data_IF_392894901812
#
_entry.id   IF_392894901812
#
_cell.length_a   1.000
_cell.length_b   1.000
_cell.length_c   1.000
_cell.angle_alpha   90.00
_cell.angle_beta   90.00
_cell.angle_gamma   90.00
#
_symmetry.space_group_name_H-M   'P 1'
#
loop_
_entity.id
_entity.type
_entity.pdbx_description
1 polymer ?
#
# COMPACT_ATOMS: atom_id res chain seq x y z
N UNK A 1 1.35 -40.93 28.08
CA UNK A 1 -0.22 -41.53 27.58
C UNK A 1 -0.78 -40.05 26.88
N UNK A 2 -0.76 -39.83 25.83
CA UNK A 2 -2.54 -38.83 25.38
C UNK A 2 -1.98 -37.38 25.53
N UNK A 3 -1.48 -36.33 24.81
CA UNK A 3 -2.36 -35.49 24.06
C UNK A 3 -2.80 -34.62 24.50
N UNK A 4 -3.11 -32.79 24.33
CA UNK A 4 -2.71 -32.37 23.56
C UNK A 4 -2.92 -30.82 23.82
N UNK A 5 -3.00 -29.55 22.98
CA UNK A 5 -2.97 -28.05 22.62
C UNK A 5 -3.07 -27.65 24.32
N UNK A 6 -2.55 -25.88 24.31
CA UNK A 6 -3.00 -24.73 23.44
C UNK A 6 -2.14 -23.83 23.53
N UNK A 7 -1.62 -23.14 22.89
CA UNK A 7 -1.46 -21.45 22.32
C UNK A 7 -2.27 -20.19 22.84
N UNK A 8 -1.51 -19.37 23.47
CA UNK A 8 -1.37 -18.02 23.06
C UNK A 8 -0.15 -17.50 22.49
N UNK A 9 0.18 -16.65 21.76
CA UNK A 9 1.37 -15.76 21.54
C UNK A 9 0.28 -14.98 20.72
N UNK A 10 -0.48 -13.99 21.41
CA UNK A 10 -0.77 -12.51 21.50
C UNK A 10 -0.42 -11.34 22.10
N UNK A 11 0.59 -11.82 22.39
CA UNK A 11 1.21 -10.44 23.39
C UNK A 11 1.98 -9.71 21.85
N UNK A 12 1.70 -8.50 22.08
CA UNK A 12 2.75 -7.06 21.24
C UNK A 12 1.73 -6.58 20.70
N UNK A 13 0.73 -5.58 20.56
CA UNK A 13 0.84 -4.41 19.84
C UNK A 13 -0.70 -4.06 20.75
N UNK A 14 -0.52 -3.31 22.41
CA UNK A 14 -1.30 -2.39 22.36
C UNK A 14 -0.74 -1.65 23.21
N UNK A 15 -0.13 -0.52 23.02
CA UNK A 15 0.76 0.54 23.51
C UNK A 15 0.35 1.74 23.01
N UNK A 16 -0.54 2.49 22.54
CA UNK A 16 -0.95 4.07 22.26
C UNK A 16 -1.92 4.17 22.46
N UNK A 17 -3.10 4.20 23.18
CA UNK A 17 -4.56 4.94 23.89
C UNK A 17 -4.54 5.19 24.98
N UNK A 18 -3.48 6.27 24.96
CA UNK A 18 -3.66 7.53 26.11
C UNK A 18 -4.51 8.10 25.44
N UNK A 19 -5.66 8.34 25.14
CA UNK A 19 -6.56 9.57 24.90
C UNK A 19 -7.85 9.04 25.93
N UNK A 20 -7.09 9.54 26.99
CA UNK A 20 -8.12 10.83 28.19
C UNK A 20 -9.59 11.02 26.96
N UNK A 21 -10.77 10.17 27.22
CA UNK A 21 -12.33 10.83 27.11
C UNK A 21 -12.27 12.28 27.79
N UNK A 22 -12.72 13.22 27.86
CA UNK A 22 -13.28 14.79 28.40
C UNK A 22 -14.10 15.25 27.66
N UNK A 23 -15.09 15.74 28.23
CA UNK A 23 -16.56 16.11 27.34
C UNK A 23 -16.05 17.71 27.71
N UNK A 24 -16.38 18.67 26.73
CA UNK A 24 -16.73 20.01 26.81
C UNK A 24 -15.76 20.69 26.29
N UNK A 25 -15.36 20.58 24.51
CA UNK A 25 -14.90 22.04 24.23
C UNK A 25 -14.93 22.11 22.60
N UNK A 26 -15.43 23.42 23.14
CA UNK A 26 -15.72 24.31 21.61
C UNK A 26 -15.20 24.41 20.36
N UNK A 27 -16.30 24.83 18.94
CA UNK A 27 -16.46 23.97 17.84
C UNK A 27 -14.76 24.49 17.03
N UNK A 28 -13.96 25.74 17.03
CA UNK A 28 -12.78 25.28 16.85
C UNK A 28 -11.81 24.34 16.99
N UNK A 29 -12.14 23.31 17.51
CA UNK A 29 -11.12 22.17 17.83
C UNK A 29 -11.15 20.82 17.39
N UNK A 30 -12.73 20.70 16.57
CA UNK A 30 -12.96 19.44 15.92
C UNK A 30 -12.60 19.25 14.69
N UNK A 31 -12.50 20.88 13.88
CA UNK A 31 -11.99 20.57 12.89
C UNK A 31 -10.52 20.07 12.54
N UNK A 32 -9.53 20.08 13.61
CA UNK A 32 -7.99 19.60 13.54
C UNK A 32 -8.00 18.24 14.29
N UNK A 33 -8.94 18.40 15.00
CA UNK A 33 -8.89 16.83 15.92
C UNK A 33 -9.10 15.60 14.55
N UNK A 34 -10.49 16.03 13.67
CA UNK A 34 -11.31 14.95 13.13
C UNK A 34 -9.98 14.82 11.76
N UNK A 35 -8.98 16.07 11.13
CA UNK A 35 -8.81 15.67 10.26
C UNK A 35 -7.15 14.52 10.57
N UNK A 36 -6.76 14.64 11.50
CA UNK A 36 -6.01 13.90 12.04
C UNK A 36 -6.25 12.30 12.46
N UNK A 37 -7.46 12.21 13.39
CA UNK A 37 -7.80 10.71 13.56
C UNK A 37 -8.39 10.05 12.50
N UNK A 38 -9.35 10.70 11.64
CA UNK A 38 -9.85 10.06 10.49
C UNK A 38 -8.74 9.64 9.35
N UNK A 39 -7.71 10.36 9.53
CA UNK A 39 -6.46 9.76 8.35
C UNK A 39 -5.87 8.56 8.85
N UNK A 40 -5.50 8.07 10.28
CA UNK A 40 -4.64 7.26 10.70
C UNK A 40 -5.50 5.87 10.92
N UNK A 41 -6.69 6.16 11.18
CA UNK A 41 -7.65 5.09 11.85
C UNK A 41 -8.63 4.66 10.62
N UNK A 42 -9.08 5.62 9.77
CA UNK A 42 -9.70 5.22 8.52
C UNK A 42 -8.59 4.61 7.52
N UNK A 43 -7.26 4.81 7.34
CA UNK A 43 -6.21 4.18 6.33
C UNK A 43 -6.06 2.50 7.23
N UNK A 44 -5.72 2.66 8.44
CA UNK A 44 -5.25 1.30 8.85
C UNK A 44 -6.34 -0.05 9.06
N UNK A 45 -7.89 0.60 9.12
CA UNK A 45 -9.15 0.13 8.96
C UNK A 45 -9.58 -0.43 7.23
N UNK A 46 -9.79 0.14 6.36
CA UNK A 46 -9.57 -0.63 4.95
C UNK A 46 -8.23 -0.81 4.63
N UNK A 47 -7.36 -0.37 5.01
CA UNK A 47 -6.16 -1.64 5.49
C UNK A 47 -6.23 -2.82 5.66
N UNK A 48 -6.33 -2.69 6.68
CA UNK A 48 -7.40 -4.70 7.80
C UNK A 48 -8.14 -4.70 6.82
N UNK A 49 -9.12 -4.42 6.31
CA UNK A 49 -10.42 -5.05 5.89
C UNK A 49 -9.99 -5.42 4.18
N UNK A 50 -8.75 -4.97 3.79
CA UNK A 50 -8.54 -5.64 2.21
C UNK A 50 -7.47 -6.44 2.59
N UNK A 51 -6.62 -6.65 3.95
CA UNK A 51 -5.35 -7.33 3.73
C UNK A 51 -4.83 -8.01 5.10
N UNK A 52 -6.20 -7.89 6.21
CA UNK A 52 -5.84 -8.01 7.02
C UNK A 52 -4.56 -7.71 8.16
N UNK A 53 -3.55 -8.25 8.53
CA UNK A 53 -2.51 -7.97 9.22
C UNK A 53 -1.41 -7.07 8.62
N UNK A 54 -1.39 -7.88 7.18
CA UNK A 54 0.05 -6.97 6.79
C UNK A 54 -1.00 -5.75 6.12
N UNK A 55 -2.22 -5.95 5.61
CA UNK A 55 -3.25 -4.89 4.97
C UNK A 55 -3.33 -3.70 5.92
N UNK A 56 -3.34 -4.33 7.71
CA UNK A 56 -3.62 -2.73 8.75
C UNK A 56 -2.65 -2.36 8.62
N UNK A 57 -0.48 -2.93 8.48
CA UNK A 57 0.32 -2.69 8.89
C UNK A 57 0.22 -1.40 7.67
N UNK A 58 0.08 -1.64 6.33
CA UNK A 58 0.39 -0.84 5.14
C UNK A 58 -0.74 -0.12 5.08
N UNK A 59 -2.01 -0.36 5.77
CA UNK A 59 -2.93 0.68 5.27
C UNK A 59 -2.58 1.81 6.85
N UNK A 60 -2.08 2.04 7.91
CA UNK A 60 -2.04 2.62 8.98
C UNK A 60 -0.84 3.47 8.48
N UNK A 61 0.26 3.01 7.86
CA UNK A 61 1.46 3.72 7.04
C UNK A 61 1.20 4.19 6.26
N UNK A 62 0.49 4.28 5.35
CA UNK A 62 -0.31 5.38 4.48
C UNK A 62 -1.30 6.09 4.79
N UNK A 63 -1.70 6.22 5.99
CA UNK A 63 -2.62 6.85 5.86
C UNK A 63 -1.89 8.22 7.18
N UNK A 64 -0.94 7.84 7.92
CA UNK A 64 -0.17 8.62 9.23
C UNK A 64 0.06 9.98 8.51
N UNK A 65 0.64 9.96 7.58
CA UNK A 65 1.36 11.02 6.66
C UNK A 65 1.10 12.16 5.83
N UNK A 66 -0.18 11.57 5.23
CA UNK A 66 -1.17 12.08 4.23
C UNK A 66 -1.09 13.74 3.90
N UNK A 67 -1.11 14.83 5.35
CA UNK A 67 -0.53 15.83 5.32
C UNK A 67 0.52 16.41 4.98
N UNK A 68 1.98 16.23 5.02
CA UNK A 68 2.71 17.08 5.01
C UNK A 68 3.46 16.83 3.44
N UNK A 69 3.71 15.25 3.23
CA UNK A 69 3.76 15.22 1.74
C UNK A 69 3.03 16.11 0.08
N UNK A 70 1.81 16.46 0.42
CA UNK A 70 0.63 16.94 -0.18
C UNK A 70 1.06 18.36 -0.35
N UNK A 71 1.92 19.04 0.48
CA UNK A 71 1.71 20.62 0.52
C UNK A 71 2.72 21.25 -0.49
N UNK A 72 3.95 20.68 -0.95
CA UNK A 72 5.10 21.77 -1.45
C UNK A 72 5.06 20.95 -3.43
N UNK A 73 4.48 19.77 -3.55
CA UNK A 73 4.65 19.28 -5.06
C UNK A 73 3.21 19.49 -5.83
N UNK A 74 2.11 19.22 -4.83
CA UNK A 74 0.98 19.85 -5.62
C UNK A 74 0.71 20.94 -5.56
N UNK A 75 0.88 22.02 -5.03
CA UNK A 75 1.04 23.20 -4.99
C UNK A 75 1.07 23.79 -6.22
N UNK A 76 2.30 23.37 -6.61
CA UNK A 76 3.20 23.96 -7.99
C UNK A 76 2.33 23.35 -9.19
N UNK A 77 1.69 21.99 -9.14
CA UNK A 77 0.92 21.44 -9.38
C UNK A 77 -0.30 21.79 -10.33
N UNK A 78 -0.86 22.48 -9.07
CA UNK A 78 -2.24 22.89 -8.98
C UNK A 78 -2.49 24.11 -9.94
N UNK A 79 -1.21 24.96 -9.59
CA UNK A 79 -0.89 26.12 -10.30
C UNK A 79 -0.46 25.77 -11.93
N UNK A 80 -0.32 25.02 -12.41
CA UNK A 80 -0.55 24.73 -13.94
C UNK A 80 -1.98 24.24 -14.74
N UNK A 81 -2.83 24.55 -13.34
CA UNK A 81 -4.31 24.88 -14.09
C UNK A 81 -5.18 24.94 -13.92
N UNK A 82 -6.06 25.48 -15.08
CA UNK A 82 -7.07 27.00 -14.71
C UNK A 82 -8.64 26.78 -13.81
N UNK A 83 -8.40 25.43 -13.91
CA UNK A 83 -9.39 25.12 -12.82
C UNK A 83 -9.38 24.10 -11.95
N UNK A 84 -10.25 24.01 -10.92
CA UNK A 84 -10.15 23.09 -9.68
C UNK A 84 -10.66 21.36 -10.32
N UNK A 85 -11.48 21.44 -11.44
CA UNK A 85 -11.86 20.25 -11.98
C UNK A 85 -10.59 19.22 -12.62
N UNK A 86 -10.01 20.46 -14.06
CA UNK A 86 -9.08 20.07 -14.69
C UNK A 86 -7.72 19.33 -13.88
N UNK A 87 -7.36 20.16 -12.87
CA UNK A 87 -6.55 19.81 -11.65
C UNK A 87 -7.14 18.40 -11.11
N UNK A 88 -8.05 18.36 -10.68
CA UNK A 88 -9.05 16.83 -9.99
C UNK A 88 -8.87 15.54 -11.06
N UNK A 89 -9.49 16.12 -11.71
CA UNK A 89 -9.32 15.19 -13.70
C UNK A 89 -7.89 13.99 -13.82
N UNK A 90 -6.70 15.56 -14.01
CA UNK A 90 -5.44 14.94 -14.09
C UNK A 90 -5.37 14.06 -12.88
N UNK A 91 -5.64 14.49 -11.78
CA UNK A 91 -5.28 13.46 -10.55
C UNK A 91 -6.00 11.97 -10.70
N UNK A 92 -7.20 12.11 -10.83
CA UNK A 92 -7.94 10.80 -11.58
C UNK A 92 -7.61 10.06 -12.29
N UNK A 93 -6.37 10.56 -13.27
CA UNK A 93 -5.73 9.91 -14.69
C UNK A 93 -4.43 9.26 -14.24
N UNK A 94 -4.08 9.98 -13.45
CA UNK A 94 -2.44 9.40 -12.73
C UNK A 94 -3.12 8.77 -12.14
N UNK A 95 -4.07 8.47 -11.09
CA UNK A 95 -4.45 7.19 -10.22
C UNK A 95 -4.82 6.45 -10.91
N UNK A 96 -6.05 6.04 -12.21
CA UNK A 96 -5.84 4.99 -13.34
C UNK A 96 -4.62 4.74 -13.31
N UNK A 97 -3.56 5.56 -14.13
CA UNK A 97 -2.88 4.94 -14.85
C UNK A 97 -2.08 4.26 -13.47
N UNK A 98 -1.51 4.82 -12.73
CA UNK A 98 -0.39 3.96 -11.66
C UNK A 98 -1.26 2.70 -11.11
N UNK A 99 -2.27 3.29 -11.03
CA UNK A 99 -3.57 1.67 -10.90
C UNK A 99 -3.74 0.61 -11.76
N UNK A 100 -3.38 0.81 -13.22
CA UNK A 100 -3.19 0.05 -14.46
C UNK A 100 -1.67 -0.89 -14.67
N UNK A 101 -0.59 0.48 -14.01
CA UNK A 101 0.71 -0.15 -14.28
C UNK A 101 1.27 -1.27 -13.13
N UNK A 102 0.65 -0.83 -11.97
CA UNK A 102 0.96 -1.42 -10.51
C UNK A 102 -0.31 -3.00 -10.77
N UNK A 103 -0.98 -3.35 -11.42
CA UNK A 103 -1.71 -4.09 -11.69
C UNK A 103 -1.23 -4.62 -12.79
N UNK A 104 -0.74 -4.61 -13.84
CA UNK A 104 0.09 -5.46 -14.83
C UNK A 104 1.55 -5.44 -14.22
N UNK A 105 2.22 -5.09 -13.41
CA UNK A 105 3.46 -5.21 -12.05
C UNK A 105 3.01 -6.35 -11.35
N UNK A 106 2.30 -6.46 -10.80
CA UNK A 106 1.50 -7.48 -10.05
C UNK A 106 1.04 -8.69 -10.26
N UNK A 107 0.87 -8.87 -11.89
CA UNK A 107 0.58 -9.75 -12.99
C UNK A 107 1.74 -10.77 -13.31
N UNK A 108 2.63 -9.37 -13.64
CA UNK A 108 4.05 -10.38 -14.18
C UNK A 108 4.97 -10.45 -12.42
N UNK A 109 5.03 -10.07 -11.56
CA UNK A 109 5.32 -10.64 -10.75
C UNK A 109 4.99 -12.04 -10.08
N UNK A 110 3.68 -12.12 -10.13
CA UNK A 110 2.98 -13.51 -10.18
C UNK A 110 3.37 -14.71 -10.64
N UNK A 111 3.85 -14.31 -11.99
CA UNK A 111 4.49 -15.39 -13.30
C UNK A 111 5.61 -15.66 -12.77
N UNK A 112 6.61 -15.12 -12.27
CA UNK A 112 8.03 -14.87 -11.79
C UNK A 112 7.99 -16.10 -10.28
N UNK A 113 7.26 -15.59 -9.71
CA UNK A 113 7.27 -16.52 -8.39
C UNK A 113 6.69 -17.62 -9.02
N UNK A 114 5.75 -17.84 -9.66
CA UNK A 114 5.07 -19.36 -10.27
C UNK A 114 6.72 -20.31 -10.58
N UNK A 115 6.94 -18.98 -11.45
CA UNK A 115 8.52 -19.98 -12.30
C UNK A 115 9.29 -20.18 -11.30
N UNK A 116 9.47 -19.46 -10.33
CA UNK A 116 10.94 -19.81 -9.30
C UNK A 116 10.29 -20.39 -8.90
N UNK A 117 9.26 -20.95 -7.56
CA UNK A 117 8.89 -21.98 -7.01
C UNK A 117 8.99 -23.42 -8.03
N UNK A 118 8.50 -23.39 -8.99
CA UNK A 118 8.59 -24.51 -10.18
C UNK A 118 10.22 -24.82 -9.98
N UNK A 119 10.91 -23.93 -10.41
CA UNK A 119 12.42 -23.92 -10.22
C UNK A 119 13.17 -24.86 -9.00
N UNK A 120 12.85 -24.06 -8.02
CA UNK A 120 13.39 -24.61 -6.67
C UNK A 120 12.50 -26.21 -6.65
N UNK A 121 11.53 -26.50 -6.64
CA UNK A 121 10.92 -27.76 -6.60
C UNK A 121 11.27 -28.52 -7.94
N UNK A 122 12.10 -28.20 -8.88
CA UNK A 122 12.77 -29.05 -10.04
C UNK A 122 14.08 -29.35 -9.34
N UNK A 123 14.74 -28.46 -8.82
CA UNK A 123 15.82 -28.54 -8.17
C UNK A 123 16.30 -29.62 -7.10
N UNK A 124 15.54 -29.18 -6.11
CA UNK A 124 15.16 -30.47 -5.05
C UNK A 124 14.76 -31.78 -5.71
N UNK A 125 14.29 -32.17 -6.70
CA UNK A 125 14.20 -33.20 -7.45
C UNK A 125 15.24 -33.85 -8.40
N UNK A 126 16.43 -32.81 -8.56
CA UNK A 126 17.62 -32.93 -9.14
C UNK A 126 17.64 -32.91 -10.68
N UNK A 127 16.35 -32.26 -10.88
CA UNK A 127 15.76 -31.99 -12.74
C UNK A 127 16.16 -30.92 -13.11
N UNK A 128 16.97 -30.15 -12.56
CA UNK A 128 17.56 -28.92 -12.81
C UNK A 128 18.99 -28.71 -12.08
N UNK A 129 19.83 -27.78 -12.98
CA UNK A 129 21.43 -27.85 -12.68
C UNK A 129 21.07 -26.42 -11.24
N UNK A 130 22.22 -26.28 -10.20
CA UNK A 130 22.44 -25.12 -9.72
C UNK A 130 22.37 -24.23 -10.46
N UNK A 131 23.59 -23.85 -11.47
CA UNK A 131 23.12 -22.90 -12.63
C UNK A 131 22.12 -22.03 -12.44
N UNK A 132 20.77 -22.71 -13.13
CA UNK A 132 19.88 -22.55 -13.58
C UNK A 132 19.03 -21.69 -12.45
N UNK A 133 19.12 -22.75 -11.52
CA UNK A 133 18.60 -21.71 -9.92
C UNK A 133 19.12 -20.26 -9.66
N UNK A 134 21.08 -20.40 -9.61
CA UNK A 134 21.25 -19.54 -9.49
C UNK A 134 20.91 -18.10 -10.45
N UNK A 135 21.38 -18.22 -11.59
CA UNK A 135 20.22 -17.45 -12.53
C UNK A 135 19.13 -16.85 -12.29
N UNK A 136 17.93 -17.87 -11.79
CA UNK A 136 17.20 -17.21 -11.67
C UNK A 136 16.92 -16.12 -10.30
N UNK A 137 17.76 -16.71 -9.41
CA UNK A 137 17.66 -16.13 -7.89
C UNK A 137 18.54 -14.50 -8.36
N UNK A 138 19.59 -14.59 -9.19
CA UNK A 138 19.80 -13.41 -9.47
C UNK A 138 18.68 -11.97 -9.87
N UNK A 139 18.01 -13.23 -11.19
CA UNK A 139 16.94 -12.39 -11.58
C UNK A 139 15.89 -11.95 -10.46
N UNK A 140 15.50 -12.18 -9.25
CA UNK A 140 14.94 -12.40 -8.46
C UNK A 140 15.35 -11.23 -7.93
N UNK A 141 16.46 -11.04 -7.57
CA UNK A 141 17.57 -10.36 -6.27
C UNK A 141 17.40 -8.58 -6.95
N UNK A 142 17.51 -8.43 -8.44
CA UNK A 142 17.40 -7.52 -9.05
C UNK A 142 16.18 -6.84 -9.38
N UNK A 143 15.11 -8.03 -9.73
CA UNK A 143 13.72 -7.87 -9.54
C UNK A 143 12.98 -6.89 -8.31
N UNK A 144 13.48 -7.10 -7.37
CA UNK A 144 13.56 -6.85 -5.71
C UNK A 144 13.84 -5.74 -5.35
N UNK A 145 15.12 -5.14 -5.94
CA UNK A 145 15.60 -3.84 -5.81
C UNK A 145 14.89 -3.00 -6.91
N UNK A 146 14.15 -3.24 -7.97
CA UNK A 146 12.91 -2.43 -8.43
C UNK A 146 11.60 -2.31 -8.02
N UNK A 147 11.34 -3.52 -7.32
CA UNK A 147 10.33 -3.37 -6.27
C UNK A 147 9.82 -2.65 -5.37
N UNK A 148 10.93 -2.46 -4.58
CA UNK A 148 11.12 -1.70 -3.26
C UNK A 148 10.59 0.56 -4.14
N UNK A 149 11.57 0.78 -4.97
CA UNK A 149 11.16 1.94 -5.78
C UNK A 149 9.86 2.12 -5.97
N UNK A 150 8.99 0.77 -6.74
CA UNK A 150 7.60 0.86 -7.32
C UNK A 150 6.57 0.53 -5.70
N UNK A 151 7.09 0.26 -4.94
CA UNK A 151 6.29 0.50 -3.23
C UNK A 151 6.08 1.86 -2.84
N UNK A 152 7.63 2.85 -2.99
CA UNK A 152 7.72 4.00 -2.32
C UNK A 152 7.41 4.64 -3.52
N UNK A 153 6.97 4.94 -4.91
CA UNK A 153 6.36 5.54 -5.68
C UNK A 153 4.42 5.25 -5.30
N UNK A 154 4.02 3.45 -5.70
CA UNK A 154 2.58 3.83 -5.20
C UNK A 154 2.55 4.21 -3.99
N UNK A 155 2.65 3.83 -2.78
CA UNK A 155 2.96 5.08 -1.84
C UNK A 155 2.44 6.06 -1.38
N UNK A 156 3.47 7.24 -2.38
CA UNK A 156 3.64 8.47 -2.47
C UNK A 156 2.40 8.75 -2.89
N UNK A 157 2.08 8.28 -4.29
CA UNK A 157 0.63 8.65 -5.38
C UNK A 157 -0.05 8.20 -4.58
N UNK A 158 -0.43 7.50 -3.61
CA UNK A 158 -1.75 7.37 -2.89
C UNK A 158 -1.99 8.15 -1.89
N UNK A 159 -0.64 8.93 -0.96
CA UNK A 159 -0.66 9.99 0.10
C UNK A 159 -0.67 11.30 -0.93
N UNK A 160 -0.45 11.77 -2.05
CA UNK A 160 -0.92 12.25 -2.59
C UNK A 160 -2.43 12.81 -3.14
N UNK A 161 -2.73 11.38 -3.96
CA UNK A 161 -4.24 11.17 -4.20
C UNK A 161 -5.10 11.61 -2.94
N UNK A 162 -4.73 11.17 -1.68
CA UNK A 162 -5.71 11.51 -0.70
C UNK A 162 -5.79 12.76 -0.36
N UNK A 163 -4.52 13.46 -0.26
CA UNK A 163 -4.70 14.84 -0.33
C UNK A 163 -6.19 15.35 -1.40
N UNK A 164 -5.94 15.05 -2.80
CA UNK A 164 -7.21 15.51 -3.71
C UNK A 164 -8.56 15.05 -3.49
N UNK A 165 -8.47 13.77 -3.02
CA UNK A 165 -9.69 13.55 -2.21
C UNK A 165 -10.41 14.44 -1.10
N UNK A 166 -9.40 15.04 -0.18
CA UNK A 166 -10.18 16.02 0.84
C UNK A 166 -10.13 17.09 0.49
N UNK A 167 -9.51 17.77 -1.20
CA UNK A 167 -9.40 19.05 -1.45
C UNK A 167 -11.29 18.75 -2.31
N UNK A 168 -11.49 17.65 -2.81
CA UNK A 168 -12.25 17.37 -3.45
C UNK A 168 -13.82 17.66 -2.98
N UNK A 169 -13.57 16.78 -1.89
CA UNK A 169 -14.99 17.39 -0.64
C UNK A 169 -15.22 18.41 -0.26
N UNK A 170 -13.94 18.68 0.37
CA UNK A 170 -13.92 19.86 0.62
C UNK A 170 -14.25 21.66 -0.26
N UNK A 171 -14.20 20.98 -1.61
CA UNK A 171 -14.70 22.01 -2.49
C UNK A 171 -16.56 21.47 -3.55
N UNK A 172 -16.48 20.57 -2.64
CA UNK A 172 -18.18 20.30 -2.92
C UNK A 172 -17.71 19.51 -4.36
N UNK A 173 -16.68 18.74 -5.33
CA UNK A 173 -16.58 18.15 -6.36
C UNK A 173 -17.03 17.20 -5.89
N UNK A 174 -18.38 17.27 -5.84
CA UNK A 174 -18.86 15.41 -5.49
C UNK A 174 -18.37 14.60 -6.39
N UNK A 175 -18.58 14.45 -7.86
CA UNK A 175 -17.98 13.55 -8.73
C UNK A 175 -16.71 13.65 -8.81
N UNK A 176 -15.84 13.96 -8.93
CA UNK A 176 -14.39 14.20 -8.82
C UNK A 176 -14.02 12.92 -7.76
N UNK A 177 -14.60 13.75 -6.29
CA UNK A 177 -14.14 13.04 -4.96
C UNK A 177 -14.96 11.37 -5.08
N UNK A 178 -16.13 11.31 -5.76
CA UNK A 178 -16.12 9.73 -5.58
C UNK A 178 -15.33 8.85 -6.66
N UNK A 179 -15.27 9.31 -7.71
CA UNK A 179 -13.79 8.81 -8.23
C UNK A 179 -12.50 8.79 -7.90
N UNK A 180 -11.97 9.75 -7.34
CA UNK A 180 -10.70 9.59 -6.55
C UNK A 180 -11.12 8.92 -5.52
N UNK A 181 -12.32 8.46 -4.59
CA UNK A 181 -12.26 7.54 -3.32
C UNK A 181 -12.43 5.76 -4.25
N UNK A 182 -12.96 5.64 -5.19
CA UNK A 182 -13.09 4.23 -5.92
C UNK A 182 -11.26 4.26 -6.33
N UNK A 183 -10.82 4.74 -6.81
CA UNK A 183 -9.15 5.12 -7.68
C UNK A 183 -8.42 4.43 -6.41
N UNK A 184 -8.70 5.48 -5.08
CA UNK A 184 -7.71 5.37 -3.99
C UNK A 184 -8.36 3.90 -3.68
N UNK A 185 -9.66 3.09 -3.35
CA UNK A 185 -9.65 1.80 -3.21
C UNK A 185 -9.20 0.56 -4.14
N UNK A 186 -8.98 1.08 -5.23
CA UNK A 186 -8.08 -0.10 -6.08
C UNK A 186 -6.51 0.11 -5.75
N UNK A 187 -6.37 0.99 -5.92
CA UNK A 187 -4.60 1.55 -5.35
C UNK A 187 -4.32 0.90 -4.21
N UNK A 188 -5.09 1.16 -3.16
CA UNK A 188 -5.13 0.31 -1.33
C UNK A 188 -4.93 -0.87 -2.09
N UNK A 189 -5.59 -1.48 -2.39
CA UNK A 189 -5.65 -3.43 -2.92
C UNK A 189 -4.79 -3.79 -3.78
N UNK A 190 -4.45 -2.76 -4.37
CA UNK A 190 -3.10 -3.12 -5.35
C UNK A 190 -1.55 -3.35 -5.39
N UNK A 191 -1.66 -1.71 -4.07
CA UNK A 191 -0.30 -1.83 -3.12
C UNK A 191 -0.28 -3.24 -2.13
N UNK A 192 -1.34 -2.98 -1.42
CA UNK A 192 -0.86 -4.63 -0.46
C UNK A 192 -0.85 -5.53 -1.71
N UNK A 193 -1.56 -6.11 -2.52
CA UNK A 193 -0.84 -7.49 -3.61
C UNK A 193 0.34 -7.42 -4.02
N UNK A 194 0.75 -6.04 -4.44
CA UNK A 194 2.06 -5.59 -4.42
C UNK A 194 3.05 -6.27 -2.85
N UNK A 195 2.52 -5.65 -2.12
CA UNK A 195 3.28 -6.34 -0.99
C UNK A 195 3.72 -7.34 -0.96
N UNK A 196 2.56 -8.19 -0.60
CA UNK A 196 2.67 -9.76 -0.81
C UNK A 196 3.77 -10.23 -1.35
N UNK A 197 3.64 -10.19 -2.55
CA UNK A 197 4.25 -10.49 -4.02
C UNK A 197 5.41 -10.04 -3.44
N UNK A 198 6.26 -8.85 -2.67
CA UNK A 198 7.11 -8.46 -2.39
C UNK A 198 7.93 -9.49 -1.37
N UNK A 199 7.06 -9.89 -1.04
CA UNK A 199 7.43 -11.08 0.65
C UNK A 199 7.65 -12.27 0.36
N UNK A 200 6.67 -12.72 -0.95
CA UNK A 200 6.73 -13.69 -1.47
C UNK A 200 8.30 -14.13 -2.44
N UNK A 201 8.12 -13.10 -3.22
CA UNK A 201 9.84 -12.84 -4.00
C UNK A 201 10.92 -13.14 -2.68
N UNK A 202 10.67 -12.73 -1.70
CA UNK A 202 12.02 -12.67 -1.19
C UNK A 202 11.90 -14.00 -0.45
N UNK A 203 10.93 -14.87 0.07
CA UNK A 203 10.69 -15.79 1.04
C UNK A 203 10.96 -17.43 -0.46
N UNK A 204 10.94 -16.36 -1.61
CA UNK A 204 11.57 -17.64 -2.83
C UNK A 204 13.12 -17.68 -3.14
N UNK A 205 13.76 -16.10 -3.25
CA UNK A 205 15.06 -15.85 -3.18
C UNK A 205 15.88 -16.82 -2.09
N UNK A 206 15.31 -16.78 -0.96
CA UNK A 206 15.85 -17.57 0.19
C UNK A 206 15.84 -18.60 -0.14
N UNK A 207 14.90 -18.70 -0.72
CA UNK A 207 14.92 -21.17 -0.62
C UNK A 207 15.73 -21.34 -2.18
N UNK A 208 16.45 -20.50 -2.87
CA UNK A 208 17.57 -20.42 -3.83
C UNK A 208 18.67 -20.66 -3.55
N UNK A 209 18.86 -19.81 -2.03
CA UNK A 209 20.14 -19.86 -1.29
C UNK A 209 21.14 -20.75 -1.39
N UNK A 210 21.50 -21.55 -2.22
CA UNK A 210 22.73 -22.98 -2.42
C UNK A 210 23.90 -22.80 -2.99
#
# INVERSE_FOLDING_TARGET
>A
MKRITMLPIAAVLIASMTGCTQPNMTDSQRTKAEGTGVGVLGGALLGAAIGGRQGAAWGAALGGAAGYAYGSHVANEKAKYARQEDWLDACISSAKKVNRDTRSYNAKLSREITKSKRLVRLYKQNKISKSKLRAQKRLIDKERKTLSKKLKNARNEYKAQQGALRDAKRTGNTSQARQLDKQLRIMAKENNTLSSRSNAMASVSASMAV
#
